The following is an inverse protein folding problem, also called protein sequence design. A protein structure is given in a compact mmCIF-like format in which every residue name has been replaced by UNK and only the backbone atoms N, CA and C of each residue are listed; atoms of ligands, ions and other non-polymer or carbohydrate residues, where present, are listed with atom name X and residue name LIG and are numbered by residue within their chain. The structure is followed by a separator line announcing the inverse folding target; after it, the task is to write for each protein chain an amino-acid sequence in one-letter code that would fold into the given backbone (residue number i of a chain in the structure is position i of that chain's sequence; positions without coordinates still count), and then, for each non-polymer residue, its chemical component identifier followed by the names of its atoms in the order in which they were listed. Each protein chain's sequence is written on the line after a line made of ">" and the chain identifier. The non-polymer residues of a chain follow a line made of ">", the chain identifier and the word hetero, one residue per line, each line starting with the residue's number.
data_IF_040455865853
#
_entry.id   IF_040455865853
#
_cell.length_a   1.000
_cell.length_b   1.000
_cell.length_c   1.000
_cell.angle_alpha   90.00
_cell.angle_beta   90.00
_cell.angle_gamma   90.00
#
_symmetry.space_group_name_H-M   'P 1'
#
loop_
_entity.id
_entity.type
_entity.pdbx_description
1 polymer ?
#
# COMPACT_ATOMS: atom_id res chain seq x y z
N UNK A 1 -21.77 11.43 -2.28
CA UNK A 1 -20.66 12.22 -3.00
C UNK A 1 -19.45 11.60 -3.54
N UNK A 2 -19.69 11.74 -4.61
CA UNK A 2 -18.75 11.22 -5.66
C UNK A 2 -16.97 11.30 -5.30
N UNK A 3 -15.96 10.56 -5.05
CA UNK A 3 -14.86 10.23 -4.79
C UNK A 3 -13.99 11.33 -6.00
N UNK A 4 -13.14 12.10 -5.29
CA UNK A 4 -12.66 13.06 -6.60
C UNK A 4 -11.67 12.12 -7.23
N UNK A 5 -11.28 11.33 -6.51
CA UNK A 5 -9.81 11.00 -7.47
C UNK A 5 -10.13 9.64 -8.27
N UNK A 6 -11.43 9.01 -8.17
CA UNK A 6 -12.27 7.89 -9.28
C UNK A 6 -12.44 8.58 -10.32
N UNK A 7 -12.01 7.71 -11.22
CA UNK A 7 -11.57 8.63 -12.87
C UNK A 7 -10.38 9.19 -13.24
N UNK A 8 -9.75 9.44 -11.83
CA UNK A 8 -8.40 10.60 -12.37
C UNK A 8 -7.24 9.72 -12.91
N UNK A 9 -6.42 10.13 -13.66
CA UNK A 9 -5.58 9.38 -14.07
C UNK A 9 -3.94 10.08 -13.47
N UNK A 10 -3.54 9.26 -12.97
CA UNK A 10 -2.11 9.93 -11.91
C UNK A 10 -1.13 9.66 -12.76
N UNK A 11 -0.08 10.88 -13.00
CA UNK A 11 1.27 10.77 -13.97
C UNK A 11 1.11 10.27 -14.98
N UNK A 12 -0.40 10.65 -15.74
CA UNK A 12 -0.87 9.72 -16.97
C UNK A 12 -0.61 8.61 -17.15
N UNK A 13 -0.85 7.93 -16.41
CA UNK A 13 -0.01 6.48 -16.34
C UNK A 13 -1.39 5.29 -15.62
N UNK A 14 -1.36 5.64 -14.06
CA UNK A 14 -2.16 5.21 -13.48
C UNK A 14 -3.71 5.75 -12.98
N UNK A 15 -4.81 4.94 -13.16
CA UNK A 15 -6.08 5.17 -14.08
C UNK A 15 -6.54 4.89 -12.67
N UNK A 16 -7.16 5.55 -11.95
CA UNK A 16 -8.24 5.24 -10.51
C UNK A 16 -9.60 4.78 -11.15
N UNK A 17 -9.66 3.27 -10.44
CA UNK A 17 -10.83 2.83 -10.89
C UNK A 17 -11.86 2.59 -9.89
N UNK A 18 -11.50 2.50 -8.18
CA UNK A 18 -12.06 2.17 -7.11
C UNK A 18 -11.43 2.56 -6.04
N UNK A 19 -12.71 2.85 -4.74
CA UNK A 19 -11.81 3.01 -3.55
C UNK A 19 -12.11 1.76 -2.82
N UNK A 20 -10.90 1.15 -2.34
CA UNK A 20 -10.81 -0.24 -1.72
C UNK A 20 -10.38 -0.10 -0.05
N UNK A 21 -9.77 1.23 0.17
CA UNK A 21 -9.57 1.30 1.95
C UNK A 21 -9.68 2.73 2.19
N UNK A 22 -9.76 2.94 3.25
CA UNK A 22 -9.81 3.84 3.93
C UNK A 22 -9.00 3.98 5.30
N UNK A 23 -7.70 5.01 5.44
CA UNK A 23 -7.01 5.25 6.25
C UNK A 23 -6.72 6.04 7.13
N UNK A 24 -6.05 6.12 7.99
CA UNK A 24 -6.13 7.57 8.78
C UNK A 24 -5.18 8.88 7.68
N UNK A 25 -3.91 8.49 7.00
CA UNK A 25 -3.35 9.25 6.35
C UNK A 25 -3.66 9.14 5.31
N UNK A 26 -3.89 8.31 4.93
CA UNK A 26 -4.47 8.23 3.14
C UNK A 26 -4.98 6.72 2.91
N UNK A 27 -5.96 6.93 1.87
CA UNK A 27 -6.64 5.89 1.41
C UNK A 27 -6.11 4.90 0.16
N UNK A 28 -6.68 4.06 0.02
CA UNK A 28 -6.50 3.29 -1.08
C UNK A 28 -6.89 3.10 -1.82
N UNK A 29 -6.65 2.79 -3.28
CA UNK A 29 -7.59 3.22 -4.64
C UNK A 29 -6.62 1.74 -5.55
N UNK A 30 -7.66 0.73 -6.17
CA UNK A 30 -7.90 0.24 -6.57
C UNK A 30 -7.58 0.82 -8.43
N UNK A 31 -6.13 0.53 -9.41
CA UNK A 31 -5.92 1.32 -10.33
C UNK A 31 -5.69 0.67 -11.44
N UNK A 32 -5.54 0.97 -12.74
CA UNK A 32 -5.07 0.23 -13.52
C UNK A 32 -3.52 0.96 -14.61
N UNK A 33 -2.39 0.13 -14.40
CA UNK A 33 -1.59 0.72 -14.86
C UNK A 33 -1.44 0.24 -16.50
N UNK A 34 -2.17 1.51 -17.09
CA UNK A 34 -1.72 1.89 -18.59
C UNK A 34 -0.67 1.14 -19.06
N UNK A 35 0.42 1.48 -18.78
CA UNK A 35 1.95 1.25 -19.61
C UNK A 35 1.67 -0.30 -19.19
N UNK A 36 2.27 -0.54 -18.17
CA UNK A 36 2.05 -2.14 -17.99
C UNK A 36 1.09 -3.07 -18.64
N UNK A 37 -0.24 -2.37 -18.52
CA UNK A 37 -1.65 -3.06 -18.32
C UNK A 37 -1.89 -4.07 -17.60
N UNK A 38 -1.72 -3.76 -16.15
CA UNK A 38 -2.00 -4.54 -15.19
C UNK A 38 -2.72 -3.69 -13.94
N UNK A 39 -3.35 -3.97 -13.29
CA UNK A 39 -4.16 -3.70 -12.04
C UNK A 39 -3.26 -3.18 -10.95
N UNK A 40 -3.37 -2.70 -10.23
CA UNK A 40 -2.57 -2.35 -9.15
C UNK A 40 -3.35 -1.76 -7.81
N UNK A 41 -2.56 -0.96 -6.53
CA UNK A 41 -2.89 -0.82 -5.82
C UNK A 41 -2.20 0.48 -5.22
N UNK A 42 -3.52 2.22 -5.42
CA UNK A 42 -2.36 3.23 -5.27
C UNK A 42 -2.91 3.75 -3.55
N UNK A 43 -2.07 4.24 -3.38
CA UNK A 43 -2.25 4.58 -1.87
C UNK A 43 -1.78 6.28 -1.64
N UNK A 44 -2.97 6.91 -2.12
CA UNK A 44 -3.07 8.54 -2.31
C UNK A 44 -3.16 9.30 -0.55
N UNK A 45 -2.05 10.05 -0.58
CA UNK A 45 -2.16 10.89 0.79
C UNK A 45 -3.24 11.60 0.90
N UNK A 46 -3.74 12.31 2.45
CA UNK A 46 -4.84 12.88 2.39
C UNK A 46 -4.59 14.45 2.03
N UNK A 47 -4.97 15.13 1.46
CA UNK A 47 -4.71 16.35 1.26
C UNK A 47 -4.41 17.45 2.95
N UNK A 48 -4.56 16.94 3.77
CA UNK A 48 -4.26 17.60 4.71
C UNK A 48 -2.90 17.46 5.25
N UNK A 49 -1.88 16.75 4.58
CA UNK A 49 -0.97 16.31 5.36
C UNK A 49 -0.14 16.55 3.77
N UNK A 50 -0.70 17.34 2.23
CA UNK A 50 0.10 17.38 1.64
C UNK A 50 0.60 18.90 1.48
N UNK A 51 0.60 19.94 2.61
CA UNK A 51 0.72 20.76 2.74
C UNK A 51 1.98 21.41 3.77
N UNK A 52 2.49 19.79 4.42
CA UNK A 52 3.66 19.95 5.44
C UNK A 52 5.28 19.35 4.57
N UNK A 53 5.72 20.27 3.88
CA UNK A 53 6.75 19.68 3.41
C UNK A 53 7.65 18.99 3.52
N UNK A 54 7.89 18.68 5.05
CA UNK A 54 8.92 18.32 5.93
C UNK A 54 8.46 16.58 6.06
N UNK A 55 7.09 16.58 6.34
CA UNK A 55 6.55 15.35 6.31
C UNK A 55 6.32 14.79 5.30
N UNK A 56 5.96 15.23 3.76
CA UNK A 56 6.26 14.82 2.76
C UNK A 56 7.26 14.21 2.38
N UNK A 57 8.79 14.98 2.67
CA UNK A 57 10.02 14.39 2.20
C UNK A 57 10.34 12.96 3.46
N UNK A 58 9.57 12.90 4.62
CA UNK A 58 10.12 11.98 5.31
C UNK A 58 9.21 10.58 4.40
N UNK A 59 8.09 10.85 4.34
CA UNK A 59 6.86 10.02 3.57
C UNK A 59 7.71 9.41 2.49
N UNK A 60 7.82 10.39 1.27
CA UNK A 60 8.99 10.15 0.19
C UNK A 60 10.00 9.29 0.27
N UNK A 61 10.94 9.68 1.47
CA UNK A 61 12.50 8.88 1.76
C UNK A 61 11.89 7.15 2.47
N UNK A 62 10.74 6.95 3.00
CA UNK A 62 10.66 5.66 4.10
C UNK A 62 10.25 5.03 2.73
N UNK A 63 8.86 6.18 2.15
CA UNK A 63 8.60 4.95 0.94
C UNK A 63 9.29 4.19 0.10
N UNK A 64 10.37 5.19 -0.55
CA UNK A 64 11.48 4.69 -1.55
C UNK A 64 12.85 3.70 -0.91
N UNK A 65 12.55 3.93 0.68
CA UNK A 65 13.23 2.66 1.31
C UNK A 65 12.33 1.41 1.22
N UNK A 66 11.48 1.53 1.57
CA UNK A 66 10.56 -0.01 1.26
C UNK A 66 10.38 -0.52 -0.15
N UNK A 67 10.57 0.34 -1.17
CA UNK A 67 10.03 0.46 -2.32
C UNK A 67 11.26 -0.92 -2.90
N UNK A 68 12.40 -0.81 -2.10
CA UNK A 68 13.37 -1.86 -2.76
C UNK A 68 13.52 -3.43 -1.68
N UNK A 69 12.44 -3.51 -1.10
CA UNK A 69 12.38 -4.94 -0.54
C UNK A 69 11.70 -5.56 -1.52
N UNK A 70 11.95 -6.35 -1.23
CA UNK A 70 11.52 -8.01 -1.95
C UNK A 70 11.64 -9.50 -1.23
N UNK A 71 10.22 -9.40 -0.74
CA UNK A 71 10.03 -10.54 -0.20
C UNK A 71 8.88 -11.30 -0.33
N UNK A 72 8.49 -12.42 -0.70
CA UNK A 72 7.00 -13.15 -0.95
C UNK A 72 5.97 -12.74 0.25
N UNK A 73 6.27 -12.11 1.52
CA UNK A 73 5.54 -12.03 2.82
C UNK A 73 5.50 -10.33 2.87
N UNK A 74 5.81 -9.69 1.84
CA UNK A 74 5.77 -8.08 2.16
C UNK A 74 5.00 -7.84 0.71
N UNK A 75 4.09 -7.11 0.72
CA UNK A 75 3.46 -6.24 -0.71
C UNK A 75 4.67 -5.26 -1.50
N UNK A 76 4.41 -5.91 -3.13
CA UNK A 76 5.50 -4.94 -3.28
C UNK A 76 5.12 -3.50 -4.01
N UNK A 77 6.39 -2.65 -3.54
CA UNK A 77 5.69 -1.09 -4.04
C UNK A 77 6.30 -1.10 -5.46
N UNK A 78 5.61 -0.21 -6.52
CA UNK A 78 6.36 -0.25 -7.84
C UNK A 78 6.63 1.18 -8.12
N UNK A 79 6.19 1.75 -7.36
CA UNK A 79 7.07 3.12 -7.88
C UNK A 79 5.89 4.29 -6.70
N UNK A 80 6.55 5.43 -6.66
CA UNK A 80 6.55 6.41 -5.76
C UNK A 80 6.15 7.99 -6.18
N UNK A 81 5.28 8.26 -6.64
CA UNK A 81 4.95 9.41 -7.04
C UNK A 81 4.65 11.00 -6.44
N UNK A 82 4.46 11.73 -7.03
CA UNK A 82 4.29 13.42 -6.83
C UNK A 82 3.78 14.14 -7.81
N UNK A 83 2.75 14.12 -8.22
CA UNK A 83 1.80 15.19 -9.46
C UNK A 83 0.86 15.96 -8.93
N UNK A 84 0.55 17.01 -9.58
CA UNK A 84 -0.62 17.70 -9.28
C UNK A 84 -0.80 18.08 -7.72
N UNK A 85 0.17 18.08 -7.16
CA UNK A 85 0.14 18.00 -5.03
C UNK A 85 -0.36 17.10 -4.74
N UNK A 86 -0.51 16.06 -5.75
CA UNK A 86 -0.53 14.54 -4.89
C UNK A 86 0.59 13.68 -4.48
N UNK A 87 0.34 13.31 -3.30
CA UNK A 87 1.91 12.16 -3.06
C UNK A 87 0.97 10.77 -2.85
N UNK A 88 1.37 9.57 -3.62
CA UNK A 88 1.25 8.36 -3.92
C UNK A 88 2.03 7.44 -4.02
N UNK A 89 1.66 6.05 -3.30
CA UNK A 89 2.84 4.88 -3.79
C UNK A 89 1.60 4.13 -4.45
N UNK A 90 2.46 3.78 -5.79
CA UNK A 90 1.76 2.49 -6.51
C UNK A 90 2.36 1.00 -6.22
N UNK A 91 1.58 0.48 -5.93
CA UNK A 91 1.71 -1.29 -5.05
C UNK A 91 1.10 -2.46 -5.44
N UNK A 92 1.56 -3.28 -5.42
CA UNK A 92 0.79 -4.72 -5.54
C UNK A 92 -0.53 -4.62 -5.52
N UNK A 93 -1.58 -5.00 -6.20
CA UNK A 93 -2.86 -5.07 -5.71
C UNK A 93 -3.06 -6.60 -5.16
N UNK A 94 -3.56 -6.70 -4.12
CA UNK A 94 -3.88 -8.31 -3.57
C UNK A 94 -5.34 -8.46 -3.63
N UNK A 95 -6.08 -9.10 -4.64
CA UNK A 95 -7.70 -9.63 -4.63
C UNK A 95 -7.54 -10.64 -3.22
N UNK A 96 -7.97 -10.30 -2.23
CA UNK A 96 -7.84 -11.04 -1.20
C UNK A 96 -8.50 -10.53 -0.28
N UNK A 97 -8.45 -10.90 1.20
CA UNK A 97 -8.87 -10.23 2.46
C UNK A 97 -7.84 -10.15 3.32
N UNK A 98 -8.14 -9.29 3.91
CA UNK A 98 -7.00 -8.72 5.33
C UNK A 98 -7.10 -10.34 6.16
N UNK A 99 -5.78 -10.50 7.14
CA UNK A 99 -5.94 -11.15 8.17
C UNK A 99 -6.73 -11.24 9.04
N UNK A 100 -7.39 -10.00 9.51
CA UNK A 100 -8.28 -9.29 10.62
C UNK A 100 -9.57 -9.78 9.85
N UNK A 101 -9.79 -9.60 8.52
CA UNK A 101 -11.32 -9.96 8.06
C UNK A 101 -11.60 -11.85 8.39
N UNK A 102 -10.00 -12.35 7.91
CA UNK A 102 -10.57 -13.76 7.92
C UNK A 102 -10.57 -13.71 9.35
N UNK A 103 -9.79 -13.84 10.19
CA UNK A 103 -9.93 -13.30 11.64
C UNK A 103 -11.67 -13.31 12.05
N UNK A 104 -12.25 -12.41 11.45
CA UNK A 104 -14.00 -12.13 11.66
C UNK A 104 -14.71 -13.60 11.57
N UNK A 105 -14.22 -13.93 10.39
CA UNK A 105 -15.12 -15.15 9.73
C UNK A 105 -14.83 -16.32 9.97
N UNK A 106 -13.43 -16.93 10.77
CA UNK A 106 -13.04 -17.97 11.19
C UNK A 106 -13.71 -18.11 12.68
N UNK A 107 -14.04 -16.58 13.62
CA UNK A 107 -14.17 -16.98 14.48
C UNK A 107 -12.53 -17.15 15.72
N UNK A 108 -12.65 -18.21 16.37
CA UNK A 108 -10.98 -18.43 16.89
C UNK A 108 -10.23 -19.41 15.97
N UNK A 109 -9.12 -18.59 15.81
CA UNK A 109 -7.91 -19.41 15.25
C UNK A 109 -7.33 -20.55 15.10
N UNK A 110 -7.09 -21.90 14.72
CA UNK A 110 -6.64 -22.60 15.30
C UNK A 110 -4.53 -22.23 15.57
N UNK A 111 -4.17 -23.21 16.94
CA UNK A 111 -3.25 -22.55 17.36
C UNK A 111 -2.18 -22.74 16.05
N UNK A 112 -2.64 -24.15 14.97
CA UNK A 112 -1.50 -24.33 13.93
C UNK A 112 -1.51 -23.10 13.00
N UNK A 113 -2.81 -22.28 12.65
CA UNK A 113 -2.88 -21.31 11.40
C UNK A 113 -2.21 -20.17 12.41
N UNK A 114 -2.24 -20.48 13.32
CA UNK A 114 -2.15 -18.45 14.04
C UNK A 114 -0.05 -18.58 13.68
N UNK A 115 0.44 -20.06 14.22
CA UNK A 115 1.64 -19.96 14.33
C UNK A 115 2.29 -19.82 12.85
N UNK A 116 1.46 -20.23 11.75
CA UNK A 116 2.04 -20.52 10.23
C UNK A 116 2.17 -18.89 9.91
N UNK A 117 1.14 -18.14 10.24
CA UNK A 117 1.14 -16.52 10.02
C UNK A 117 1.98 -15.74 10.90
N UNK A 118 2.08 -15.74 12.02
CA UNK A 118 3.44 -15.29 12.77
C UNK A 118 5.11 -15.54 12.41
N UNK A 119 4.80 -16.89 11.65
CA UNK A 119 6.25 -17.50 11.08
C UNK A 119 6.24 -16.08 9.81
N UNK A 120 5.36 -16.05 9.06
CA UNK A 120 5.39 -15.83 7.85
C UNK A 120 5.69 -13.90 7.95
N UNK A 121 4.91 -13.55 9.12
CA UNK A 121 5.01 -12.04 9.04
C UNK A 121 6.68 -12.30 9.88
N UNK A 122 7.03 -12.82 11.12
CA UNK A 122 8.46 -12.35 11.11
C UNK A 122 9.76 -12.83 10.21
N UNK A 123 8.68 -13.80 9.22
CA UNK A 123 10.19 -13.75 7.96
C UNK A 123 10.49 -12.10 7.26
N UNK A 124 9.08 -11.59 6.85
CA UNK A 124 8.78 -10.64 6.67
C UNK A 124 9.66 -9.35 7.24
N UNK A 125 9.14 -9.32 8.56
CA UNK A 125 9.72 -8.56 9.47
C UNK A 125 11.73 -9.04 9.52
N UNK A 126 11.97 -9.54 9.57
CA UNK A 126 13.17 -10.40 9.86
C UNK A 126 14.11 -9.44 8.20
N UNK A 127 13.60 -10.03 7.04
CA UNK A 127 13.78 -9.43 5.73
C UNK A 127 14.02 -7.74 6.03
N UNK A 128 12.79 -7.13 6.23
CA UNK A 128 13.40 -5.78 6.95
C UNK A 128 14.32 -5.20 7.18
N UNK A 129 14.32 -5.58 8.90
CA UNK A 129 15.12 -5.58 9.90
C UNK A 129 16.82 -5.57 9.25
N UNK A 130 17.24 -6.43 8.54
CA UNK A 130 18.28 -6.66 8.02
C UNK A 130 18.94 -5.90 7.24
N UNK A 131 17.90 -5.18 6.28
CA UNK A 131 18.19 -4.29 5.32
C UNK A 131 17.78 -2.34 6.32
N UNK A 132 17.69 -2.35 7.63
CA UNK A 132 17.73 -1.15 8.18
C UNK A 132 16.17 -0.61 8.13
N UNK A 133 14.92 -1.41 8.14
CA UNK A 133 13.57 -0.80 8.10
C UNK A 133 13.52 -1.29 9.25
N UNK A 134 12.66 -0.68 10.24
CA UNK A 134 11.82 -0.85 11.02
C UNK A 134 10.72 -0.85 10.55
N UNK A 135 9.36 -1.36 11.00
CA UNK A 135 7.96 -1.36 11.07
C UNK A 135 7.53 -0.52 12.06
#
# INVERSE_FOLDING_TARGET
>A
MMDRNIGRKLDGRYEITELIGIGGMADVYKAIDIIDDRVVAVKILKTEFSNDEEFLRRFRNESKAIAVLSHPNIVKIYDVGFTEKIQFIVMEYIDGITLKEFMEQQGILKWKDAIHFVIQILRALQHAHDRGIVH
#
